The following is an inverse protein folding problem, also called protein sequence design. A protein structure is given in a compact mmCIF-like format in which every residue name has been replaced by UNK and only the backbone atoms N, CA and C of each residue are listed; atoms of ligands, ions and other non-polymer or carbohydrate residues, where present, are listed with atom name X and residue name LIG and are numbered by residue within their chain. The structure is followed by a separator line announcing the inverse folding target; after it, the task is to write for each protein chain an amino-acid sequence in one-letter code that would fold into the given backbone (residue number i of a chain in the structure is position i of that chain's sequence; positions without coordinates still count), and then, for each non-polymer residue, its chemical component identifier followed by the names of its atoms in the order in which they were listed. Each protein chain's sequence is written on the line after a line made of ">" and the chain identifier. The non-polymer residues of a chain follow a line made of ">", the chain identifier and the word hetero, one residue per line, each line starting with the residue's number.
data_IF_312536727796
#
_entry.id   IF_312536727796
#
_cell.length_a   1.000
_cell.length_b   1.000
_cell.length_c   1.000
_cell.angle_alpha   90.00
_cell.angle_beta   90.00
_cell.angle_gamma   90.00
#
_symmetry.space_group_name_H-M   'P 1'
#
loop_
_entity.id
_entity.type
_entity.pdbx_description
1 polymer ?
#
# COMPACT_ATOMS: atom_id res chain seq x y z
N UNK A 1 -28.54 -23.59 -1.65
CA UNK A 1 -28.25 -22.28 -2.75
C UNK A 1 -28.46 -22.65 -4.05
N UNK A 2 -29.29 -22.36 -4.82
CA UNK A 2 -30.03 -22.36 -6.01
C UNK A 2 -29.28 -21.29 -7.14
N UNK A 3 -28.00 -22.37 -7.44
CA UNK A 3 -26.92 -21.94 -8.44
C UNK A 3 -27.57 -20.94 -9.86
N UNK A 4 -27.16 -19.75 -9.72
CA UNK A 4 -26.94 -18.97 -11.33
C UNK A 4 -25.61 -19.35 -11.51
N UNK A 5 -25.12 -20.48 -11.73
CA UNK A 5 -23.85 -20.41 -12.81
C UNK A 5 -24.23 -19.57 -14.38
N UNK A 6 -22.65 -18.87 -14.28
CA UNK A 6 -22.63 -18.09 -15.28
C UNK A 6 -22.62 -19.47 -16.36
N UNK A 7 -23.15 -19.43 -17.56
CA UNK A 7 -23.36 -20.58 -18.27
C UNK A 7 -21.78 -20.60 -18.93
N UNK A 8 -21.04 -21.66 -19.53
CA UNK A 8 -19.91 -22.06 -19.86
C UNK A 8 -19.82 -21.01 -21.29
N UNK A 9 -20.38 -20.22 -21.47
CA UNK A 9 -20.22 -19.59 -22.62
C UNK A 9 -19.34 -17.73 -22.03
N UNK A 10 -19.54 -17.68 -20.62
CA UNK A 10 -19.73 -16.99 -20.14
C UNK A 10 -20.07 -15.60 -19.48
N UNK A 11 -19.74 -14.51 -19.59
CA UNK A 11 -20.21 -13.24 -18.44
C UNK A 11 -21.17 -12.46 -19.72
N UNK A 12 -22.74 -12.71 -19.52
CA UNK A 12 -23.41 -11.41 -20.70
C UNK A 12 -22.84 -10.53 -20.89
N UNK A 13 -22.32 -9.57 -22.57
CA UNK A 13 -22.03 -8.73 -23.00
C UNK A 13 -22.64 -7.44 -21.81
N UNK A 14 -23.98 -7.44 -21.44
CA UNK A 14 -24.90 -6.56 -20.54
C UNK A 14 -23.87 -6.23 -19.29
N UNK A 15 -23.71 -7.45 -18.85
CA UNK A 15 -23.58 -7.85 -17.15
C UNK A 15 -22.06 -6.83 -17.18
N UNK A 16 -21.42 -7.19 -18.58
CA UNK A 16 -20.15 -6.20 -18.31
C UNK A 16 -20.14 -5.07 -18.16
N UNK A 17 -20.94 -3.97 -19.24
CA UNK A 17 -21.38 -2.76 -19.29
C UNK A 17 -21.48 -2.36 -18.49
N UNK A 18 -22.68 -2.81 -17.26
CA UNK A 18 -22.97 -2.78 -15.85
C UNK A 18 -21.57 -2.58 -15.03
N UNK A 19 -20.90 -2.97 -15.34
CA UNK A 19 -19.74 -2.98 -14.34
C UNK A 19 -19.14 -1.08 -14.22
N UNK A 20 -18.56 -0.75 -13.12
CA UNK A 20 -18.63 0.63 -12.71
C UNK A 20 -17.15 0.79 -13.10
N UNK A 21 -16.80 1.85 -14.23
CA UNK A 21 -16.14 2.19 -14.69
C UNK A 21 -14.89 1.94 -14.47
N UNK A 22 -14.62 2.55 -13.12
CA UNK A 22 -13.25 2.16 -12.31
C UNK A 22 -12.52 0.62 -12.73
N UNK A 23 -13.48 -0.26 -12.28
CA UNK A 23 -12.85 -1.83 -12.67
C UNK A 23 -12.79 -2.23 -13.91
N UNK A 24 -13.35 -1.60 -15.09
CA UNK A 24 -13.84 -2.02 -16.46
C UNK A 24 -12.61 -2.97 -16.95
N UNK A 25 -11.06 -2.11 -16.53
CA UNK A 25 -9.79 -2.06 -17.35
C UNK A 25 -9.54 -3.63 -16.62
N UNK A 26 -9.84 -3.79 -16.11
CA UNK A 26 -9.26 -5.42 -15.71
C UNK A 26 -9.79 -6.55 -16.30
N UNK A 27 -10.75 -5.98 -17.04
CA UNK A 27 -11.92 -7.32 -17.70
C UNK A 27 -11.77 -7.00 -19.24
N UNK A 28 -10.68 -5.64 -19.48
CA UNK A 28 -10.67 -5.52 -21.14
C UNK A 28 -9.81 -6.14 -21.41
N UNK A 29 -9.35 -6.98 -22.31
CA UNK A 29 -8.26 -7.86 -22.73
C UNK A 29 -8.41 -8.99 -22.52
N UNK A 30 -9.16 -10.13 -21.03
CA UNK A 30 -9.08 -11.39 -20.77
C UNK A 30 -10.19 -12.24 -21.50
N UNK A 31 -9.66 -13.06 -21.37
CA UNK A 31 -10.88 -14.46 -21.79
C UNK A 31 -12.12 -14.28 -21.29
N UNK A 32 -12.99 -14.81 -22.02
CA UNK A 32 -14.09 -15.15 -21.06
C UNK A 32 -14.81 -16.03 -20.21
N UNK A 33 -13.61 -16.74 -20.11
CA UNK A 33 -13.12 -17.62 -18.41
C UNK A 33 -12.81 -16.81 -17.38
N UNK A 34 -11.96 -15.89 -17.78
CA UNK A 34 -11.32 -15.24 -16.63
C UNK A 34 -12.39 -14.11 -16.27
N UNK A 35 -13.25 -13.19 -17.08
CA UNK A 35 -13.74 -12.53 -16.66
C UNK A 35 -15.48 -13.02 -15.77
N UNK A 36 -15.36 -14.10 -16.29
CA UNK A 36 -16.55 -14.97 -15.74
C UNK A 36 -15.82 -15.41 -14.20
N UNK A 37 -14.57 -15.69 -14.11
CA UNK A 37 -14.46 -16.32 -12.78
C UNK A 37 -14.18 -14.71 -11.80
N UNK A 38 -13.90 -13.79 -12.13
CA UNK A 38 -14.15 -12.53 -11.75
C UNK A 38 -15.50 -12.09 -11.25
N UNK A 39 -16.45 -11.82 -12.15
CA UNK A 39 -17.55 -11.49 -11.82
C UNK A 39 -18.53 -12.75 -10.70
N UNK A 40 -18.18 -13.81 -10.82
CA UNK A 40 -18.67 -14.89 -9.71
C UNK A 40 -18.41 -14.70 -8.56
N UNK A 41 -16.82 -14.17 -8.09
CA UNK A 41 -16.35 -14.03 -7.24
C UNK A 41 -16.51 -12.16 -6.49
N UNK A 42 -16.60 -11.13 -7.14
CA UNK A 42 -16.81 -10.19 -6.75
C UNK A 42 -18.12 -9.55 -7.19
N UNK A 43 -18.53 -9.56 -8.45
CA UNK A 43 -20.02 -9.23 -8.35
C UNK A 43 -21.32 -9.51 -7.78
N UNK A 44 -22.29 -8.32 -7.24
CA UNK A 44 -23.67 -9.31 -6.88
C UNK A 44 -23.96 -10.25 -8.12
N UNK A 45 -24.30 -11.28 -7.18
CA UNK A 45 -25.41 -12.05 -8.25
C UNK A 45 -26.78 -11.77 -8.42
N UNK A 46 -26.96 -11.03 -7.72
CA UNK A 46 -28.78 -11.06 -7.59
C UNK A 46 -29.08 -9.51 -7.79
N UNK A 47 -27.79 -8.03 -7.74
CA UNK A 47 -28.10 -7.14 -7.62
C UNK A 47 -29.05 -6.35 -9.61
N UNK A 48 -30.41 -5.12 -9.06
CA UNK A 48 -30.90 -5.16 -9.96
C UNK A 48 -30.30 -3.77 -10.45
N UNK A 49 -29.14 -3.29 -9.85
CA UNK A 49 -28.41 -1.80 -9.64
C UNK A 49 -27.93 -1.68 -11.61
N UNK A 50 -28.41 -0.21 -11.87
CA UNK A 50 -27.88 0.07 -13.30
C UNK A 50 -26.47 -0.20 -13.43
N UNK A 51 -25.67 0.22 -12.20
CA UNK A 51 -24.61 -0.19 -12.14
C UNK A 51 -24.01 -0.50 -11.54
N UNK A 52 -23.00 -1.70 -11.25
CA UNK A 52 -22.44 -3.13 -10.58
C UNK A 52 -21.46 -2.08 -10.02
N UNK A 53 -21.23 -2.30 -8.51
CA UNK A 53 -20.01 -2.51 -8.02
C UNK A 53 -19.46 -3.65 -7.46
N UNK A 54 -17.89 -4.28 -7.15
CA UNK A 54 -17.40 -5.25 -6.30
C UNK A 54 -18.45 -4.93 -5.34
N UNK A 55 -18.91 -6.33 -4.96
CA UNK A 55 -19.17 -6.47 -3.37
C UNK A 55 -18.04 -6.63 -2.70
N UNK A 56 -18.12 -6.35 -1.16
CA UNK A 56 -17.15 -6.79 -0.49
C UNK A 56 -17.04 -8.35 -0.24
N UNK A 57 -16.17 -9.12 -0.74
CA UNK A 57 -15.52 -10.61 0.10
C UNK A 57 -15.39 -10.12 1.46
N UNK A 58 -15.37 -11.09 2.28
CA UNK A 58 -15.35 -11.09 3.79
C UNK A 58 -14.36 -10.25 4.47
N UNK A 59 -12.66 -11.03 3.97
CA UNK A 59 -11.30 -10.26 3.68
C UNK A 59 -10.86 -10.23 2.98
N UNK A 60 -10.38 -10.79 2.01
CA UNK A 60 -9.94 -10.32 0.47
C UNK A 60 -10.57 -9.37 -0.43
N UNK A 61 -10.33 -8.07 0.00
CA UNK A 61 -11.24 -7.01 -0.63
C UNK A 61 -10.47 -6.93 -2.38
N UNK A 62 -11.04 -6.63 -3.34
CA UNK A 62 -10.19 -6.37 -4.69
C UNK A 62 -9.95 -4.94 -4.23
N UNK A 63 -8.54 -4.68 -4.59
CA UNK A 63 -7.68 -3.17 -4.43
C UNK A 63 -7.55 -3.38 -5.71
N UNK A 64 -8.10 -2.32 -6.59
CA UNK A 64 -7.99 -1.95 -7.71
C UNK A 64 -8.28 -0.21 -7.87
N UNK A 65 -7.31 0.37 -6.82
CA UNK A 65 -7.44 2.05 -6.82
C UNK A 65 -7.59 2.58 -7.81
N UNK A 66 -6.24 2.22 -9.05
CA UNK A 66 -5.40 2.87 -10.15
C UNK A 66 -6.27 1.86 -11.00
N UNK A 67 -6.88 1.22 -11.30
CA UNK A 67 -7.18 0.06 -12.76
C UNK A 67 -7.69 1.41 -13.57
N UNK A 68 -8.65 2.44 -13.63
CA UNK A 68 -8.95 3.04 -14.41
C UNK A 68 -8.06 4.58 -14.21
N UNK A 69 -6.59 4.58 -14.01
CA UNK A 69 -5.72 5.44 -14.36
C UNK A 69 -5.17 5.54 -15.89
N UNK A 70 -5.32 6.41 -16.62
CA UNK A 70 -5.12 6.67 -17.73
C UNK A 70 -3.23 6.34 -17.57
N UNK A 71 -2.85 7.19 -16.87
CA UNK A 71 -1.33 7.49 -16.54
C UNK A 71 -0.81 5.51 -15.97
N UNK A 72 -1.35 5.33 -15.02
CA UNK A 72 -0.40 3.87 -14.35
C UNK A 72 -1.73 2.82 -14.18
N UNK A 73 -2.52 2.10 -15.28
CA UNK A 73 -3.54 1.25 -15.22
C UNK A 73 -3.22 0.02 -14.18
N UNK A 74 -3.48 0.36 -12.76
CA UNK A 74 -2.95 -1.34 -12.11
C UNK A 74 -3.87 -2.94 -12.78
N UNK A 75 -3.23 -3.81 -12.47
CA UNK A 75 -4.56 -4.97 -12.91
C UNK A 75 -4.92 -5.50 -11.96
N UNK A 76 -5.71 -6.66 -11.94
CA UNK A 76 -6.21 -7.56 -11.11
C UNK A 76 -5.57 -7.34 -9.66
N UNK A 77 -6.09 -7.30 -8.42
CA UNK A 77 -5.01 -7.46 -7.52
C UNK A 77 -6.24 -7.63 -5.62
N UNK A 78 -5.81 -8.23 -4.73
CA UNK A 78 -6.32 -8.45 -3.88
C UNK A 78 -5.59 -7.33 -3.04
N UNK A 79 -6.52 -6.99 -2.00
CA UNK A 79 -6.24 -6.27 -0.44
C UNK A 79 -6.35 -7.32 0.65
N UNK A 80 -5.68 -7.47 1.77
CA UNK A 80 -6.18 -8.16 3.22
C UNK A 80 -5.85 -7.24 4.11
N UNK A 81 -6.50 -6.30 4.49
CA UNK A 81 -6.38 -5.30 5.91
C UNK A 81 -6.52 -6.56 7.23
N UNK A 82 -5.14 -6.93 7.98
CA UNK A 82 -5.63 -7.57 8.56
C UNK A 82 -6.16 -7.39 10.29
N UNK A 83 -6.31 -5.76 10.17
CA UNK A 83 -6.60 -5.03 11.50
C UNK A 83 -7.32 -4.04 10.89
N UNK A 84 -7.95 -3.83 12.04
CA UNK A 84 -8.93 -2.20 11.81
C UNK A 84 -8.62 -0.75 12.19
N UNK A 85 -7.94 0.43 11.61
CA UNK A 85 -7.58 1.09 12.84
C UNK A 85 -5.80 0.41 12.60
N UNK A 86 -4.67 1.57 13.08
CA UNK A 86 -3.33 1.12 13.55
C UNK A 86 -2.81 2.07 14.93
N UNK A 87 -2.44 1.35 15.78
CA UNK A 87 -1.79 1.85 16.90
C UNK A 87 -0.46 2.96 16.28
N UNK A 88 -0.25 3.46 15.19
CA UNK A 88 0.89 4.03 14.85
C UNK A 88 0.47 5.95 14.71
N UNK A 89 -0.63 5.84 14.45
CA UNK A 89 -1.22 7.33 15.45
C UNK A 89 -0.32 8.54 14.16
N UNK A 90 -0.21 8.03 12.75
CA UNK A 90 0.62 9.00 12.10
C UNK A 90 -0.42 10.74 11.56
N UNK A 91 0.23 11.61 11.76
CA UNK A 91 -0.24 12.49 11.51
C UNK A 91 -1.17 12.96 9.91
N UNK A 92 -0.06 12.31 9.16
CA UNK A 92 -0.30 12.72 7.71
C UNK A 92 -0.68 11.31 7.24
N UNK A 93 -1.64 10.06 7.93
CA UNK A 93 -2.61 9.02 7.94
C UNK A 93 -3.36 9.76 7.16
N UNK A 94 -3.17 8.72 5.01
CA UNK A 94 -4.40 8.80 4.53
C UNK A 94 -5.52 8.16 4.76
N UNK A 95 -5.60 6.34 5.20
CA UNK A 95 -6.37 6.13 6.47
C UNK A 95 -7.45 6.95 6.98
N UNK A 96 -6.91 7.83 7.75
CA UNK A 96 -7.54 9.06 8.50
C UNK A 96 -9.16 8.97 8.47
N UNK A 97 -9.05 9.27 7.26
CA UNK A 97 -10.49 9.57 6.31
C UNK A 97 -11.22 8.50 6.24
N UNK A 98 -11.19 7.25 6.58
CA UNK A 98 -12.17 6.07 6.52
C UNK A 98 -11.73 4.99 7.47
N UNK A 99 -10.88 5.09 8.01
CA UNK A 99 -10.35 3.70 8.84
C UNK A 99 -10.99 4.52 10.39
N UNK A 100 -11.41 3.92 11.33
CA UNK A 100 -11.60 4.23 13.28
C UNK A 100 -10.27 3.90 13.40
N UNK A 101 -9.94 5.43 14.21
CA UNK A 101 -9.20 5.56 14.88
C UNK A 101 -8.09 4.41 15.82
N UNK A 102 -9.02 4.26 16.75
CA UNK A 102 -9.16 3.37 17.76
C UNK A 102 -8.66 1.65 16.94
N UNK A 103 -7.69 0.92 16.95
CA UNK A 103 -7.57 -0.56 16.32
C UNK A 103 -7.59 -1.26 17.31
N UNK A 104 -8.00 -2.07 16.40
CA UNK A 104 -8.67 -3.94 17.02
C UNK A 104 -8.51 -4.87 16.03
N UNK A 105 -8.90 -6.11 16.58
CA UNK A 105 -8.93 -7.28 15.87
C UNK A 105 -9.76 -7.57 15.51
N UNK A 106 -10.24 -8.13 14.05
CA UNK A 106 -11.29 -8.68 13.56
C UNK A 106 -12.08 -9.45 14.05
N UNK A 107 -13.08 -9.39 14.08
CA UNK A 107 -13.64 -11.29 14.51
C UNK A 107 -13.78 -11.74 13.80
N UNK A 108 -13.81 -12.91 13.86
CA UNK A 108 -13.74 -14.15 13.08
C UNK A 108 -13.36 -14.14 12.13
N UNK A 109 -11.82 -13.70 12.17
CA UNK A 109 -10.89 -13.16 11.04
C UNK A 109 -10.26 -14.90 10.28
N UNK A 110 -10.19 -15.38 11.16
CA UNK A 110 -9.80 -17.02 10.60
C UNK A 110 -10.68 -17.53 9.39
N UNK A 111 -11.83 -17.51 10.04
CA UNK A 111 -13.12 -18.22 9.36
C UNK A 111 -13.90 -17.29 8.09
N UNK A 112 -13.63 -16.28 8.30
CA UNK A 112 -13.88 -15.15 7.06
C UNK A 112 -12.96 -15.29 5.84
N UNK A 113 -11.42 -15.45 6.19
CA UNK A 113 -10.05 -15.90 5.52
C UNK A 113 -10.59 -16.92 4.32
N UNK A 114 -10.55 -17.93 5.36
CA UNK A 114 -10.68 -19.91 4.82
C UNK A 114 -11.78 -19.52 3.81
N UNK A 115 -13.20 -18.94 4.36
CA UNK A 115 -14.16 -19.09 3.43
C UNK A 115 -14.05 -18.14 1.77
N UNK A 116 -13.19 -16.70 1.85
CA UNK A 116 -12.60 -16.31 0.74
C UNK A 116 -12.01 -16.90 -0.02
N UNK A 117 -10.91 -17.70 0.44
CA UNK A 117 -10.22 -18.28 -0.12
C UNK A 117 -10.57 -20.07 -0.43
N UNK A 118 -11.47 -20.31 0.05
CA UNK A 118 -12.46 -21.57 -0.79
C UNK A 118 -13.18 -21.04 -1.62
N UNK A 119 -14.17 -19.97 -1.76
CA UNK A 119 -14.70 -18.93 -2.60
C UNK A 119 -14.14 -19.10 -3.94
N UNK A 120 -12.30 -18.79 -4.18
CA UNK A 120 -11.27 -17.80 -4.82
C UNK A 120 -11.11 -19.15 -5.60
N UNK A 121 -11.29 -20.32 -4.86
CA UNK A 121 -10.96 -21.70 -5.51
C UNK A 121 -11.79 -22.29 -6.45
N UNK A 122 -13.21 -22.16 -5.73
CA UNK A 122 -14.33 -22.94 -6.55
C UNK A 122 -14.66 -22.01 -7.50
N UNK A 123 -14.56 -20.62 -7.36
CA UNK A 123 -14.90 -19.83 -8.82
C UNK A 123 -13.69 -19.73 -9.97
N UNK A 124 -12.61 -20.24 -9.64
CA UNK A 124 -11.34 -20.27 -10.19
C UNK A 124 -10.95 -19.15 -10.72
N UNK A 125 -10.90 -18.68 -9.64
CA UNK A 125 -10.05 -17.03 -9.92
C UNK A 125 -8.61 -16.91 -10.08
N UNK A 126 -8.49 -16.63 -11.28
CA UNK A 126 -6.94 -16.75 -11.74
C UNK A 126 -5.97 -15.58 -10.83
N UNK A 127 -4.16 -16.00 -10.80
CA UNK A 127 -3.69 -15.64 -9.57
C UNK A 127 -3.26 -14.13 -9.97
N UNK A 128 -3.27 -13.42 -9.07
CA UNK A 128 -3.42 -11.74 -8.43
C UNK A 128 -2.09 -11.38 -7.62
N UNK A 129 -1.23 -10.04 -7.30
CA UNK A 129 -0.92 -10.26 -6.18
C UNK A 129 -1.81 -9.54 -4.97
N UNK A 130 -1.58 -9.81 -3.89
CA UNK A 130 -1.91 -9.81 -2.87
C UNK A 130 -1.46 -8.62 -1.97
N UNK A 131 -1.90 -7.35 -1.63
CA UNK A 131 -1.45 -6.41 -0.81
C UNK A 131 -1.65 -7.14 0.70
N UNK A 132 -1.09 -7.13 1.94
CA UNK A 132 -1.34 -6.99 2.97
C UNK A 132 -1.36 -5.73 3.53
N UNK A 133 -2.60 -5.04 4.22
CA UNK A 133 -2.52 -3.82 5.05
C UNK A 133 -2.06 -2.84 4.34
N UNK A 134 -2.88 -2.39 3.56
CA UNK A 134 -2.73 -1.19 2.81
C UNK A 134 -2.87 -0.13 3.46
N UNK A 135 -4.34 -0.27 4.49
CA UNK A 135 -4.93 0.80 5.60
C UNK A 135 -4.25 0.75 6.91
N UNK A 136 -4.12 -0.56 7.49
CA UNK A 136 -3.65 -0.68 9.16
C UNK A 136 -1.96 -1.19 8.88
N UNK A 137 -1.82 -1.61 9.82
CA UNK A 137 0.22 -2.26 9.59
C UNK A 137 -0.17 -3.66 9.85
N UNK A 138 0.17 -4.70 9.27
CA UNK A 138 -0.16 -5.89 9.73
C UNK A 138 1.17 -6.36 11.14
N UNK A 139 2.39 -5.58 11.57
CA UNK A 139 3.10 -6.20 12.53
C UNK A 139 2.88 -5.26 13.61
N UNK A 140 1.78 -4.52 13.86
CA UNK A 140 1.51 -3.57 15.04
C UNK A 140 1.32 -4.69 16.11
N UNK A 141 1.24 -3.90 17.80
CA UNK A 141 1.39 -4.65 18.94
C UNK A 141 -0.07 -5.72 19.05
N UNK A 142 -1.29 -5.58 18.63
CA UNK A 142 -2.11 -6.84 18.05
C UNK A 142 -1.48 -8.05 17.61
N UNK A 143 -0.64 -7.73 17.14
CA UNK A 143 -0.05 -9.40 16.03
C UNK A 143 0.46 -10.11 17.39
N UNK A 144 1.00 -9.49 18.65
CA UNK A 144 1.82 -10.40 19.35
C UNK A 144 0.31 -11.53 20.61
N UNK A 145 -1.34 -11.00 20.11
CA UNK A 145 -2.19 -11.38 20.80
C UNK A 145 -2.64 -12.61 20.19
N UNK A 146 -3.23 -11.71 18.67
CA UNK A 146 -3.89 -11.97 17.62
C UNK A 146 -3.66 -12.84 16.41
N UNK A 147 -2.36 -12.67 16.07
CA UNK A 147 -1.50 -13.95 15.14
C UNK A 147 -1.99 -13.52 14.05
N UNK A 148 -2.83 -13.18 13.43
CA UNK A 148 -3.62 -12.24 11.95
C UNK A 148 -2.94 -12.29 11.09
N UNK A 149 -1.55 -11.71 11.28
CA UNK A 149 -0.47 -11.64 10.02
C UNK A 149 -0.06 -12.80 9.90
N UNK A 150 0.39 -13.74 10.89
CA UNK A 150 1.03 -15.05 10.55
C UNK A 150 0.17 -15.42 9.80
N UNK A 151 -1.52 -15.86 10.81
CA UNK A 151 -2.41 -16.78 9.59
C UNK A 151 -2.95 -16.28 8.11
N UNK A 152 -2.85 -15.15 8.00
CA UNK A 152 -2.95 -14.46 6.71
C UNK A 152 -2.24 -15.08 5.75
N UNK A 153 -0.49 -15.03 6.06
CA UNK A 153 0.56 -15.34 5.61
C UNK A 153 0.75 -17.17 5.56
N UNK A 154 0.45 -17.69 6.66
CA UNK A 154 0.42 -19.22 6.01
C UNK A 154 -0.62 -19.80 5.11
N UNK A 155 -1.95 -19.20 5.40
CA UNK A 155 -3.30 -19.29 4.58
C UNK A 155 -2.63 -18.87 3.11
N UNK A 156 -1.84 -17.65 2.83
CA UNK A 156 -1.78 -17.96 1.40
C UNK A 156 -0.81 -18.30 1.15
N UNK A 157 0.72 -18.82 1.74
CA UNK A 157 1.34 -19.77 1.14
C UNK A 157 0.77 -21.10 1.06
N UNK A 158 -0.73 -21.56 1.87
CA UNK A 158 -1.73 -23.20 1.58
C UNK A 158 -2.10 -22.67 0.19
N UNK A 159 -2.51 -21.56 -0.40
CA UNK A 159 -3.29 -21.31 -1.62
C UNK A 159 -2.14 -20.89 -2.99
N UNK A 160 -1.14 -20.82 -2.69
CA UNK A 160 0.53 -20.25 -3.79
C UNK A 160 -0.17 -20.11 -4.69
N UNK A 161 -0.81 -21.09 -5.41
CA UNK A 161 -1.08 -21.03 -7.07
C UNK A 161 -2.04 -20.25 -6.99
N UNK A 162 -2.57 -19.26 -6.15
CA UNK A 162 -3.72 -18.23 -6.41
C UNK A 162 -3.15 -16.78 -5.83
N UNK A 163 -1.76 -16.30 -5.56
CA UNK A 163 -1.41 -15.36 -5.89
C UNK A 163 -0.03 -15.04 -6.31
N UNK A 164 0.32 -14.53 -7.17
CA UNK A 164 1.35 -13.87 -7.85
C UNK A 164 2.58 -13.46 -6.94
N UNK A 165 2.69 -12.07 -6.09
CA UNK A 165 3.10 -11.62 -5.63
C UNK A 165 2.11 -11.27 -4.22
N UNK A 166 3.11 -11.89 -3.32
CA UNK A 166 2.45 -11.29 -1.68
C UNK A 166 3.08 -10.01 -1.37
N UNK A 167 2.52 -8.97 -0.96
CA UNK A 167 3.05 -7.57 -0.53
C UNK A 167 2.78 -7.30 0.69
N UNK A 168 3.81 -7.17 1.51
CA UNK A 168 3.48 -6.55 2.84
C UNK A 168 4.27 -5.61 3.14
N UNK A 169 2.96 -4.69 3.38
CA UNK A 169 3.32 -3.09 3.65
C UNK A 169 3.64 -2.70 5.17
N UNK A 170 4.50 -2.44 6.04
CA UNK A 170 4.62 -2.24 7.49
C UNK A 170 5.36 -0.78 7.76
N UNK A 171 5.40 -0.48 8.90
CA UNK A 171 6.71 0.55 9.73
C UNK A 171 7.36 -0.04 11.18
N UNK A 172 6.82 -1.55 10.50
CA UNK A 172 7.89 -1.87 11.91
C UNK A 172 8.28 -3.36 11.16
N UNK A 173 9.26 -3.13 10.29
CA UNK A 173 10.23 -4.16 10.18
C UNK A 173 10.77 -5.04 11.37
N UNK A 174 11.16 -4.64 12.06
CA UNK A 174 11.95 -5.27 13.44
C UNK A 174 11.08 -6.74 13.90
N UNK A 175 9.97 -5.81 13.99
CA UNK A 175 8.92 -6.98 14.77
C UNK A 175 8.48 -8.34 13.75
N UNK A 176 8.81 -8.12 12.31
CA UNK A 176 8.69 -9.03 11.32
C UNK A 176 10.08 -10.44 11.73
N UNK A 177 11.26 -9.60 12.00
CA UNK A 177 12.59 -10.49 12.68
C UNK A 177 12.15 -11.01 13.61
N UNK A 178 11.86 -10.31 14.72
CA UNK A 178 11.64 -10.86 15.93
C UNK A 178 10.32 -12.13 16.25
N UNK A 179 9.64 -11.81 15.35
CA UNK A 179 8.34 -13.07 15.69
C UNK A 179 8.71 -13.98 14.35
N UNK A 180 9.91 -14.11 13.90
CA UNK A 180 10.13 -15.00 13.48
C UNK A 180 9.62 -15.50 12.33
N UNK A 181 9.08 -14.34 11.57
CA UNK A 181 8.45 -14.44 10.19
C UNK A 181 9.25 -14.66 8.60
N UNK A 182 10.77 -14.52 8.90
CA UNK A 182 11.46 -14.18 8.21
C UNK A 182 10.94 -15.89 7.24
N UNK A 183 11.09 -17.03 8.03
CA UNK A 183 10.91 -18.28 7.25
C UNK A 183 9.96 -18.47 6.13
N UNK A 184 8.64 -17.80 7.30
CA UNK A 184 7.27 -17.97 6.14
C UNK A 184 7.39 -17.28 4.73
N UNK A 185 8.18 -15.34 4.75
CA UNK A 185 8.27 -14.85 4.24
C UNK A 185 8.98 -15.78 2.63
N UNK A 186 10.24 -16.73 3.44
CA UNK A 186 11.11 -17.10 2.62
C UNK A 186 10.54 -18.13 1.24
N UNK A 187 9.50 -18.86 2.20
CA UNK A 187 8.79 -19.85 1.84
C UNK A 187 7.54 -19.32 0.48
N UNK A 188 7.15 -18.21 0.99
CA UNK A 188 6.18 -17.59 -0.07
C UNK A 188 6.57 -16.82 -0.93
N UNK A 189 7.81 -16.70 -0.99
CA UNK A 189 9.28 -15.91 -1.80
C UNK A 189 8.79 -16.85 -3.27
N UNK A 190 8.95 -18.41 -3.02
CA UNK A 190 9.04 -19.31 -3.97
C UNK A 190 7.77 -20.03 -4.87
N UNK A 191 7.60 -19.58 -6.28
CA UNK A 191 6.70 -20.15 -6.49
C UNK A 191 6.37 -21.49 -6.74
N UNK A 192 5.49 -22.41 -6.20
CA UNK A 192 5.12 -23.96 -6.65
C UNK A 192 5.55 -24.28 -8.62
N UNK A 193 5.82 -25.88 -8.10
CA UNK A 193 6.57 -25.65 -9.59
C UNK A 193 4.91 -25.97 -10.55
N UNK A 194 3.75 -26.19 -10.10
CA UNK A 194 2.28 -25.79 -10.42
C UNK A 194 1.45 -24.58 -10.65
N UNK A 195 2.41 -23.55 -10.31
CA UNK A 195 1.82 -22.47 -10.22
C UNK A 195 2.09 -21.56 -11.82
N UNK A 196 1.09 -21.36 -12.58
CA UNK A 196 0.47 -21.19 -13.79
C UNK A 196 1.67 -19.83 -14.17
N UNK A 197 2.09 -18.88 -13.52
CA UNK A 197 3.20 -18.12 -13.38
C UNK A 197 4.33 -18.25 -13.52
N UNK A 198 4.64 -19.51 -13.21
CA UNK A 198 6.36 -19.74 -12.70
C UNK A 198 7.30 -19.48 -13.37
N UNK A 199 7.36 -20.38 -14.73
CA UNK A 199 8.00 -19.45 -15.78
C UNK A 199 8.44 -17.85 -16.12
N UNK A 200 7.15 -17.16 -16.01
CA UNK A 200 6.82 -15.76 -16.11
C UNK A 200 8.10 -15.17 -15.19
N UNK A 201 8.46 -15.86 -13.67
CA UNK A 201 8.60 -14.93 -12.57
C UNK A 201 10.36 -15.45 -12.77
N UNK A 202 10.41 -17.14 -12.93
CA UNK A 202 11.95 -16.64 -13.42
C UNK A 202 12.87 -16.33 -14.76
N UNK A 203 11.86 -16.25 -15.61
CA UNK A 203 12.46 -15.58 -16.69
C UNK A 203 12.42 -14.00 -16.24
N UNK A 204 11.84 -13.37 -15.58
CA UNK A 204 11.56 -11.87 -15.36
C UNK A 204 12.74 -11.61 -13.83
N UNK A 205 13.04 -12.74 -12.88
CA UNK A 205 13.60 -12.62 -11.90
C UNK A 205 12.70 -11.42 -11.09
N UNK A 206 11.65 -11.16 -10.99
CA UNK A 206 10.84 -10.76 -9.97
C UNK A 206 10.21 -11.33 -8.65
N UNK A 207 10.35 -10.78 -7.29
CA UNK A 207 9.93 -11.21 -6.67
C UNK A 207 8.99 -11.35 -6.51
N UNK A 208 8.32 -12.78 -6.01
CA UNK A 208 6.62 -13.65 -5.29
C UNK A 208 6.46 -13.14 -4.04
N UNK A 209 7.11 -12.24 -3.16
CA UNK A 209 6.99 -11.56 -1.88
C UNK A 209 8.20 -10.31 -1.99
N UNK A 210 7.25 -9.61 -1.21
CA UNK A 210 7.82 -8.47 -1.07
C UNK A 210 7.88 -7.51 0.08
N UNK A 211 8.44 -6.94 1.09
CA UNK A 211 8.16 -6.30 2.11
C UNK A 211 8.59 -4.66 2.03
N UNK A 212 7.40 -3.86 2.00
CA UNK A 212 7.64 -2.39 1.85
C UNK A 212 7.77 -1.81 3.34
N UNK A 213 8.53 -1.12 3.42
CA UNK A 213 8.84 -0.62 4.76
C UNK A 213 8.65 1.06 4.64
N UNK A 214 8.01 1.42 5.28
CA UNK A 214 7.83 3.14 5.47
C UNK A 214 8.46 3.76 6.60
N UNK A 215 9.75 4.38 6.08
CA UNK A 215 10.95 5.30 6.66
C UNK A 215 11.16 6.56 5.73
N UNK A 216 10.02 7.31 6.20
CA UNK A 216 9.97 8.90 6.18
C UNK A 216 11.11 9.58 6.64
N UNK A 217 11.26 9.28 7.83
CA UNK A 217 11.77 10.13 8.85
C UNK A 217 13.61 9.37 9.05
N UNK A 218 14.64 10.36 9.24
CA UNK A 218 16.04 9.96 9.33
C UNK A 218 16.17 10.57 11.00
N UNK A 219 15.86 11.39 11.21
CA UNK A 219 15.62 11.94 13.03
C UNK A 219 14.46 11.45 13.51
N UNK A 220 14.79 11.01 14.69
CA UNK A 220 13.71 10.54 16.10
C UNK A 220 12.62 11.96 16.56
N UNK A 221 13.39 12.71 16.32
CA UNK A 221 12.49 14.02 16.77
C UNK A 221 11.16 14.28 15.76
N UNK A 222 11.45 14.33 14.43
CA UNK A 222 11.15 14.74 13.05
C UNK A 222 9.56 13.35 13.35
N UNK A 223 9.87 11.95 14.08
CA UNK A 223 9.48 11.16 13.82
C UNK A 223 8.85 10.77 14.92
N UNK A 224 8.76 11.31 15.93
CA UNK A 224 7.79 12.24 17.34
C UNK A 224 7.05 12.64 17.43
N UNK A 225 7.11 13.25 16.38
CA UNK A 225 6.04 14.67 15.87
C UNK A 225 4.79 14.07 14.77
N UNK A 226 5.81 13.32 13.31
CA UNK A 226 4.33 13.02 12.73
C UNK A 226 4.27 11.85 12.68
N UNK A 227 4.83 10.27 13.10
CA UNK A 227 4.40 9.05 13.14
C UNK A 227 4.55 8.65 14.90
N UNK A 228 3.98 9.33 15.77
CA UNK A 228 4.81 9.18 17.20
C UNK A 228 4.50 7.39 18.05
N UNK A 229 3.29 6.75 17.42
CA UNK A 229 3.29 5.37 17.82
C UNK A 229 3.74 4.21 16.73
N UNK A 230 4.81 4.60 15.33
CA UNK A 230 5.20 3.97 14.92
C UNK A 230 7.00 3.50 15.67
N UNK A 231 7.39 2.78 15.36
CA UNK A 231 8.46 2.33 15.63
C UNK A 231 9.68 3.54 15.79
N UNK A 232 10.94 3.38 16.34
CA UNK A 232 11.89 4.61 16.12
C UNK A 232 12.38 4.18 14.92
N UNK A 233 13.67 5.42 14.59
CA UNK A 233 13.86 5.27 12.92
C UNK A 233 15.06 4.01 13.39
N UNK A 234 15.68 3.92 14.89
CA UNK A 234 16.86 2.83 14.63
C UNK A 234 16.23 1.30 14.64
N UNK A 235 15.06 1.22 15.48
CA UNK A 235 14.35 0.00 15.32
C UNK A 235 14.16 -0.41 13.69
N UNK A 236 13.05 0.25 12.74
CA UNK A 236 13.62 0.13 11.30
C UNK A 236 14.43 -0.23 10.71
N UNK A 237 15.87 1.06 10.96
CA UNK A 237 16.84 0.42 10.28
C UNK A 237 16.94 -1.01 10.97
N UNK A 238 17.46 -1.11 11.89
CA UNK A 238 17.37 -2.51 12.05
C UNK A 238 17.30 -3.78 11.83
N UNK A 239 15.47 -3.78 11.79
CA UNK A 239 14.78 -4.73 11.27
C UNK A 239 15.01 -4.45 9.50
N UNK A 240 15.16 -3.67 9.16
CA UNK A 240 15.10 -3.32 7.32
C UNK A 240 16.63 -4.27 6.95
N UNK A 241 17.82 -4.16 8.17
CA UNK A 241 18.82 -4.93 7.75
C UNK A 241 18.63 -6.44 7.99
N UNK A 242 18.07 -6.72 9.42
CA UNK A 242 17.74 -8.20 9.52
C UNK A 242 17.07 -8.77 8.29
N UNK A 243 15.59 -8.23 7.52
CA UNK A 243 15.12 -8.52 6.64
C UNK A 243 15.97 -9.05 5.46
N UNK A 244 16.66 -7.72 4.92
CA UNK A 244 18.21 -7.92 4.16
C UNK A 244 19.00 -9.21 4.49
N UNK A 245 18.90 -9.54 5.59
CA UNK A 245 20.19 -10.29 5.87
C UNK A 245 19.80 -11.73 5.82
N UNK A 246 18.34 -11.97 6.63
CA UNK A 246 17.08 -12.93 5.50
C UNK A 246 17.28 -13.09 4.10
N UNK A 247 17.44 -12.39 3.05
CA UNK A 247 17.38 -12.65 2.01
C UNK A 247 16.34 -12.07 1.54
N UNK A 248 15.45 -11.08 2.42
CA UNK A 248 13.69 -10.45 2.00
C UNK A 248 13.84 -9.22 1.11
N UNK A 249 13.14 -9.74 -0.23
CA UNK A 249 13.22 -8.68 -1.13
C UNK A 249 12.60 -7.33 -0.36
N UNK A 250 13.22 -6.30 -0.68
CA UNK A 250 12.68 -4.67 0.19
C UNK A 250 12.18 -3.48 -1.11
N UNK A 251 11.25 -3.17 -0.54
CA UNK A 251 11.60 -1.48 -1.26
C UNK A 251 11.50 -1.04 0.08
N UNK A 252 11.84 0.23 0.11
CA UNK A 252 11.84 1.26 1.02
C UNK A 252 10.70 2.82 0.11
N UNK A 253 9.91 2.88 1.38
CA UNK A 253 8.80 3.98 1.43
C UNK A 253 9.65 4.78 2.00
N UNK A 254 10.11 5.79 1.11
CA UNK A 254 10.47 7.43 1.99
C UNK A 254 8.70 8.23 1.46
N UNK A 255 7.92 7.57 1.64
CA UNK A 255 6.60 8.41 1.74
C UNK A 255 5.68 8.34 2.86
N UNK A 256 5.40 9.64 3.51
CA UNK A 256 4.80 11.03 2.11
C UNK A 256 6.55 12.03 2.26
N UNK A 257 6.84 12.80 1.38
CA UNK A 257 7.71 13.73 1.08
C UNK A 257 7.14 15.03 1.15
N UNK A 258 7.54 15.79 2.47
CA UNK A 258 7.25 17.17 3.19
C UNK A 258 7.33 18.26 2.11
N UNK A 259 7.72 19.42 2.16
CA UNK A 259 8.01 20.41 1.87
C UNK A 259 9.46 20.81 2.43
N UNK A 260 10.48 20.96 1.54
CA UNK A 260 11.99 21.59 2.16
C UNK A 260 12.67 22.44 2.29
N UNK A 261 13.35 23.45 3.05
CA UNK A 261 14.15 24.53 2.69
C UNK A 261 14.97 23.86 1.85
N UNK A 262 15.34 24.94 0.88
CA UNK A 262 14.61 26.10 0.27
C UNK A 262 13.82 25.69 -0.37
N UNK A 263 12.22 26.03 -0.29
CA UNK A 263 11.11 25.86 -0.96
C UNK A 263 11.04 27.05 -1.50
N UNK A 264 11.60 27.91 -3.12
CA UNK A 264 11.47 29.03 -3.55
C UNK A 264 12.36 30.04 -2.74
N UNK A 265 12.25 31.21 -2.26
CA UNK A 265 12.97 31.76 -1.66
C UNK A 265 12.81 32.16 0.15
N UNK A 266 12.15 31.20 1.05
CA UNK A 266 11.88 31.64 1.92
C UNK A 266 12.40 30.20 2.96
N UNK A 267 12.96 30.40 4.04
CA UNK A 267 13.67 29.91 5.06
C UNK A 267 13.08 29.58 6.09
N UNK A 268 13.02 28.91 7.69
CA UNK A 268 12.41 28.72 8.58
C UNK A 268 10.68 28.24 8.47
N UNK A 269 10.36 27.32 7.19
CA UNK A 269 8.96 27.40 6.98
C UNK A 269 8.23 26.36 7.82
N UNK A 270 9.21 25.74 8.72
CA UNK A 270 8.48 24.89 9.88
C UNK A 270 8.38 25.75 11.26
N UNK A 271 9.96 26.15 11.73
CA UNK A 271 9.83 27.05 13.01
C UNK A 271 9.12 28.10 13.25
N UNK A 272 8.75 28.33 12.19
CA UNK A 272 7.42 29.42 12.20
C UNK A 272 6.53 29.26 12.61
N UNK A 273 6.27 28.42 12.65
CA UNK A 273 4.70 27.54 13.14
C UNK A 273 5.00 26.64 14.16
N UNK A 274 5.93 26.35 14.95
CA UNK A 274 6.80 25.63 15.89
C UNK A 274 6.17 23.62 15.81
N UNK A 275 6.85 23.68 14.30
CA UNK A 275 7.08 22.57 13.98
C UNK A 275 8.52 22.14 13.95
N UNK A 276 8.90 20.59 14.03
CA UNK A 276 10.03 20.02 13.97
C UNK A 276 9.97 19.89 12.32
N UNK A 277 11.58 20.37 11.44
CA UNK A 277 11.35 20.30 9.98
C UNK A 277 11.40 18.42 9.79
N UNK A 278 10.46 17.97 9.13
CA UNK A 278 9.76 16.72 8.94
C UNK A 278 11.24 16.14 8.28
N UNK A 279 12.15 16.78 7.26
CA UNK A 279 13.21 15.63 6.59
C UNK A 279 14.09 17.39 5.68
N UNK A 280 15.26 17.16 6.21
CA UNK A 280 16.16 17.61 5.46
C UNK A 280 16.65 17.21 4.20
N UNK A 281 17.51 17.72 3.27
CA UNK A 281 17.60 17.47 2.45
C UNK A 281 19.26 16.30 2.38
N UNK A 282 19.97 16.43 3.62
CA UNK A 282 20.36 15.31 4.14
C UNK A 282 20.05 14.22 5.23
N UNK A 283 18.95 14.51 5.58
CA UNK A 283 17.98 13.09 5.76
C UNK A 283 17.83 12.52 4.59
N UNK A 284 17.03 12.93 3.27
CA UNK A 284 16.51 12.08 2.52
C UNK A 284 18.41 11.55 1.87
N UNK A 285 19.01 11.81 1.69
CA UNK A 285 20.34 11.31 1.11
C UNK A 285 20.69 10.35 1.89
N UNK A 286 20.84 10.09 3.61
CA UNK A 286 21.08 9.14 4.06
C UNK A 286 20.08 8.15 3.85
N UNK A 287 18.85 8.40 3.64
CA UNK A 287 17.80 7.40 3.22
C UNK A 287 17.97 6.80 1.74
N UNK A 288 18.19 7.65 1.46
CA UNK A 288 18.81 6.87 -0.40
C UNK A 288 19.94 6.14 -0.26
N UNK A 289 20.97 6.59 0.41
CA UNK A 289 22.45 5.79 0.76
C UNK A 289 21.95 4.57 1.60
N UNK A 290 20.69 4.50 2.87
CA UNK A 290 20.15 3.42 3.37
C UNK A 290 19.69 2.52 2.47
N UNK A 291 18.88 3.27 1.26
CA UNK A 291 17.87 2.14 0.20
C UNK A 291 19.13 1.71 -0.82
N UNK A 292 20.52 2.11 -1.07
CA UNK A 292 21.63 1.80 -1.38
C UNK A 292 22.26 0.36 -0.81
N UNK A 293 22.67 0.69 0.51
CA UNK A 293 23.25 -0.47 0.88
C UNK A 293 22.04 -1.04 1.63
N UNK A 294 20.99 -1.36 1.45
CA UNK A 294 19.64 -2.86 1.21
C UNK A 294 19.47 -3.57 0.39
N UNK A 295 20.24 -2.57 -1.05
CA UNK A 295 19.58 -3.36 -2.18
C UNK A 295 18.61 -3.54 -2.70
N UNK A 296 17.55 -2.35 -2.44
CA UNK A 296 16.40 -2.27 -2.63
C UNK A 296 15.13 -2.60 -3.85
N UNK A 297 14.44 -2.80 -4.22
CA UNK A 297 13.98 -2.81 -5.49
C UNK A 297 13.55 -1.85 -6.02
N UNK A 298 13.29 -0.94 -5.36
CA UNK A 298 13.39 0.65 -5.93
C UNK A 298 12.91 1.43 -4.36
N UNK A 299 12.80 2.70 -4.41
CA UNK A 299 12.25 3.72 -3.53
C UNK A 299 10.79 4.01 -4.21
N UNK A 300 9.78 4.35 -3.11
CA UNK A 300 8.70 4.92 -3.18
C UNK A 300 8.25 6.14 -2.84
N UNK A 301 7.94 7.02 -2.87
CA UNK A 301 7.69 8.50 -2.76
C UNK A 301 6.04 9.27 -3.37
N UNK A 302 5.61 9.95 -2.34
CA UNK A 302 4.25 10.92 -2.40
C UNK A 302 4.48 11.78 -1.82
N UNK A 303 3.91 13.33 -2.75
CA UNK A 303 3.73 14.69 -1.62
C UNK A 303 3.10 14.65 -0.73
N UNK A 304 3.56 14.55 0.30
CA UNK A 304 2.35 14.97 1.64
C UNK A 304 1.17 15.68 1.57
N UNK A 305 0.25 14.98 2.00
CA UNK A 305 -1.30 15.39 1.80
C UNK A 305 -1.91 15.91 3.39
N UNK A 306 -2.57 16.59 3.45
CA UNK A 306 -3.10 17.17 4.65
C UNK A 306 -4.28 16.68 4.47
N UNK A 307 -4.45 15.30 5.48
CA UNK A 307 -6.02 14.63 5.29
C UNK A 307 -6.77 14.88 5.96
N UNK A 308 -8.33 15.23 5.67
CA UNK A 308 -9.25 15.85 6.43
C UNK A 308 -9.49 14.28 7.17
N UNK A 309 -9.31 13.84 8.63
CA UNK A 309 -9.55 12.75 9.42
C UNK A 309 -11.28 12.85 9.26
N UNK A 310 -12.12 11.71 9.21
CA UNK A 310 -13.53 11.11 9.41
C UNK A 310 -14.28 11.94 10.33
N UNK A 311 -15.18 12.95 10.56
CA UNK A 311 -15.49 12.88 12.07
C UNK A 311 -14.90 13.60 13.19
N UNK A 312 -13.83 14.11 13.03
CA UNK A 312 -12.70 14.66 13.47
C UNK A 312 -12.40 16.08 13.18
N UNK A 313 -11.66 16.73 14.22
CA UNK A 313 -11.06 17.77 13.32
C UNK A 313 -9.43 17.83 13.44
N UNK A 314 -8.70 18.63 12.52
CA UNK A 314 -7.67 18.66 12.33
C UNK A 314 -6.63 18.70 13.51
N UNK A 315 -5.61 17.59 13.57
CA UNK A 315 -4.99 17.68 14.99
C UNK A 315 -3.60 19.03 14.89
N UNK A 316 -3.29 19.58 16.34
CA UNK A 316 -2.74 20.82 16.11
C UNK A 316 -1.36 21.04 14.88
N UNK A 317 -0.80 19.71 15.03
CA UNK A 317 0.12 19.37 13.97
C UNK A 317 -0.03 19.65 12.68
N UNK A 318 -0.98 19.03 12.23
CA UNK A 318 -1.82 19.02 10.85
C UNK A 318 -2.61 20.46 10.46
N UNK A 319 -3.08 20.87 11.74
CA UNK A 319 -3.42 22.31 11.76
C UNK A 319 -2.27 23.85 11.16
N UNK A 320 -1.34 23.15 12.10
CA UNK A 320 0.23 23.89 11.68
C UNK A 320 0.85 23.50 10.33
N UNK A 321 0.96 22.52 10.41
CA UNK A 321 1.09 22.06 8.35
C UNK A 321 0.23 22.60 7.39
N UNK A 322 -1.14 22.92 7.56
CA UNK A 322 -2.09 23.95 7.11
C UNK A 322 -1.58 24.64 6.47
N UNK A 323 -1.05 25.45 7.66
CA UNK A 323 -0.21 27.21 7.82
C UNK A 323 0.91 27.32 6.92
N UNK A 324 1.55 26.32 6.88
CA UNK A 324 2.63 26.15 5.90
C UNK A 324 2.48 25.83 4.93
N UNK A 325 1.68 24.98 4.25
CA UNK A 325 0.59 24.93 2.75
C UNK A 325 0.83 26.45 2.46
N UNK A 326 -0.29 26.77 3.05
CA UNK A 326 -0.65 28.21 2.89
C UNK A 326 0.18 29.46 2.37
N UNK A 327 1.09 29.55 3.32
CA UNK A 327 2.24 30.18 3.57
C UNK A 327 3.27 29.73 1.93
N UNK A 328 3.61 29.07 1.82
CA UNK A 328 4.53 28.46 0.72
C UNK A 328 3.91 28.59 -0.97
N UNK A 329 2.11 28.35 -0.50
CA UNK A 329 1.63 28.28 -2.03
C UNK A 329 1.25 29.52 -2.29
N UNK A 330 1.87 30.61 -1.53
CA UNK A 330 1.12 32.44 -2.09
C UNK A 330 2.62 32.60 -2.70
N UNK A 331 1.10 33.76 -3.91
CA UNK A 331 -0.13 33.84 -3.96
C UNK A 331 -0.81 32.97 -3.83
N UNK A 332 -0.78 32.16 -4.48
CA UNK A 332 -1.57 30.71 -4.85
C UNK A 332 -2.16 30.46 -3.19
N UNK A 333 -3.13 29.14 -3.53
CA UNK A 333 -3.61 28.43 -2.47
C UNK A 333 -3.56 27.01 -2.32
N UNK A 334 -3.67 26.38 -1.60
CA UNK A 334 -3.56 24.89 -0.97
C UNK A 334 -5.00 24.14 -1.83
N UNK A 335 -4.76 23.31 -2.56
CA UNK A 335 -5.71 22.14 -3.65
C UNK A 335 -6.65 21.55 -3.09
N UNK A 336 -7.75 21.97 -2.26
CA UNK A 336 -9.09 20.61 -1.50
C UNK A 336 -9.31 19.96 -2.82
N UNK A 337 -9.27 18.42 -2.47
CA UNK A 337 -9.08 17.86 -3.29
C UNK A 337 -9.38 16.13 -2.62
N UNK A 338 -10.38 15.31 -2.83
CA UNK A 338 -10.86 14.19 -2.57
C UNK A 338 -10.07 13.80 -0.98
N UNK A 339 -11.01 14.78 0.20
CA UNK A 339 -11.11 15.10 1.33
C UNK A 339 -9.52 15.83 1.82
N UNK A 340 -8.63 15.81 1.28
CA UNK A 340 -7.54 16.87 1.92
C UNK A 340 -6.89 17.46 1.02
N UNK A 341 -5.77 18.50 2.11
CA UNK A 341 -5.16 19.53 1.04
C UNK A 341 -4.18 19.53 0.30
N UNK A 342 -3.81 19.57 -0.66
CA UNK A 342 -2.34 19.46 -1.45
C UNK A 342 -1.46 20.59 -1.50
N UNK A 343 -0.66 21.15 -2.01
CA UNK A 343 0.34 22.11 -2.46
C UNK A 343 0.18 22.19 -4.24
N UNK A 344 -0.14 23.47 -4.44
CA UNK A 344 0.06 23.76 -5.67
C UNK A 344 0.32 22.61 -7.11
N UNK A 345 0.04 22.41 -8.06
CA UNK A 345 0.62 21.54 -9.11
C UNK A 345 2.25 21.91 -9.27
N UNK A 346 2.56 22.96 -9.67
CA UNK A 346 3.35 23.08 -9.66
C UNK A 346 4.43 23.00 -8.86
N UNK A 347 3.78 23.25 -7.74
CA UNK A 347 4.96 22.84 -6.27
C UNK A 347 5.17 21.54 -5.82
N UNK A 348 4.37 20.64 -6.43
CA UNK A 348 4.88 19.20 -6.11
C UNK A 348 6.09 18.42 -6.92
N UNK A 349 6.22 19.41 -7.93
CA UNK A 349 7.57 18.68 -8.19
C UNK A 349 8.75 19.15 -8.06
N UNK A 350 9.02 20.41 -7.33
CA UNK A 350 10.07 20.87 -6.23
C UNK A 350 10.14 20.30 -5.12
N UNK A 351 9.32 19.36 -4.50
CA UNK A 351 8.49 18.69 -3.44
C UNK A 351 9.43 17.22 -4.01
N UNK A 352 9.26 16.60 -4.85
CA UNK A 352 9.85 15.51 -5.25
C UNK A 352 11.28 15.19 -6.17
N UNK A 353 11.45 16.06 -6.82
CA UNK A 353 12.31 16.11 -8.08
C UNK A 353 13.83 16.09 -7.11
N UNK A 354 13.91 16.39 -5.71
CA UNK A 354 15.46 16.64 -4.87
C UNK A 354 15.49 14.99 -4.74
N UNK A 355 14.66 14.03 -4.00
CA UNK A 355 14.61 12.63 -3.87
C UNK A 355 14.95 11.70 -5.20
N UNK A 356 14.40 12.35 -6.63
CA UNK A 356 14.59 11.47 -7.84
C UNK A 356 15.82 11.44 -8.08
N UNK A 357 16.16 12.82 -8.12
CA UNK A 357 17.54 13.05 -8.42
C UNK A 357 18.59 12.40 -7.54
N UNK A 358 18.49 12.75 -6.16
CA UNK A 358 19.53 11.16 -5.49
C UNK A 358 19.20 10.31 -5.39
N UNK A 359 17.82 9.61 -5.82
CA UNK A 359 18.05 8.13 -6.51
C UNK A 359 18.82 7.92 -7.57
N UNK A 360 18.79 9.05 -8.48
CA UNK A 360 19.61 8.83 -9.75
C UNK A 360 20.49 8.70 -9.67
N UNK A 361 21.64 9.78 -8.71
CA UNK A 361 22.72 9.96 -8.74
C UNK A 361 23.32 8.33 -7.90
N UNK A 362 22.13 7.38 -6.98
CA UNK A 362 22.91 5.99 -6.33
C UNK A 362 22.03 5.08 -7.15
N UNK A 363 21.95 4.93 -8.12
CA UNK A 363 21.50 3.96 -9.43
C UNK A 363 20.01 3.40 -8.76
N UNK A 364 19.59 4.00 -8.05
CA UNK A 364 18.20 3.88 -7.27
C UNK A 364 17.03 4.10 -8.55
N UNK A 365 15.87 3.29 -8.76
CA UNK A 365 14.59 3.52 -9.10
C UNK A 365 13.78 4.28 -8.29
N UNK A 366 13.45 5.22 -8.86
CA UNK A 366 12.21 5.99 -7.69
C UNK A 366 10.91 5.84 -8.22
N UNK A 367 9.81 5.56 -7.71
CA UNK A 367 8.58 5.38 -8.17
C UNK A 367 7.33 6.16 -7.40
N UNK A 368 6.94 6.92 -7.86
CA UNK A 368 5.04 7.81 -7.15
C UNK A 368 4.36 6.59 -7.02
N UNK A 369 3.70 6.35 -5.69
CA UNK A 369 2.99 5.75 -4.80
C UNK A 369 1.53 5.32 -5.46
N UNK A 370 1.44 6.35 -6.57
CA UNK A 370 0.32 5.98 -7.69
C UNK A 370 0.25 5.07 -9.15
N UNK A 371 2.13 5.13 -9.33
CA UNK A 371 2.49 4.34 -10.23
C UNK A 371 2.45 2.64 -10.30
N UNK A 372 2.23 2.06 -10.96
CA UNK A 372 2.82 0.55 -10.87
C UNK A 372 3.31 0.32 -9.98
N UNK A 373 3.16 -0.04 -8.84
CA UNK A 373 4.48 -0.59 -7.55
C UNK A 373 5.08 -1.78 -7.56
N UNK A 374 3.95 -2.76 -8.08
CA UNK A 374 3.94 -4.68 -8.54
C UNK A 374 4.00 -4.74 -9.87
N UNK A 375 5.11 -4.49 -10.71
CA UNK A 375 5.33 -5.30 -11.99
C UNK A 375 4.92 -6.53 -12.48
N UNK A 376 3.85 -7.35 -11.89
CA UNK A 376 4.19 -8.64 -12.42
C UNK A 376 3.83 -8.96 -13.88
N UNK A 377 4.60 -9.98 -14.16
CA UNK A 377 4.83 -10.27 -15.68
C UNK A 377 3.70 -11.06 -15.79
#
# INVERSE_FOLDING_TARGET
>A
MKELTFSNEGVPAEFLTRIDERFRPVWLDKPPEYQRALAQYFLPRKSKKPILCPTRPRVLKWYCPFAHQKAFPSGHRYCINVYTGCTHACEYCYAASYEPAAPSVKRQFARMLSMDLLDLDACDVPPAPVHLSNSTDPFQPLEDEAGHTRLALESLLGRRHRFTTVVILTKNPKRIVDLGCCDLLRRLGRLRQDHPRRNEFEQTGRPAVLVEVSLAFWREDARRLYDPGAPSVDDRIEGLRGLRDAGIPLVLRIDPLFPREPLGSRAGIYSDYGLVTPQTPEDLERLVCLAQELSVQHVVYSPAKIVQPRGRQLSPVMQAMRRVYQNISAPQRPVFRGGSWRLPPDLLDAVTSPLREMCRRHGIRAKCCMQNLIETP
#
